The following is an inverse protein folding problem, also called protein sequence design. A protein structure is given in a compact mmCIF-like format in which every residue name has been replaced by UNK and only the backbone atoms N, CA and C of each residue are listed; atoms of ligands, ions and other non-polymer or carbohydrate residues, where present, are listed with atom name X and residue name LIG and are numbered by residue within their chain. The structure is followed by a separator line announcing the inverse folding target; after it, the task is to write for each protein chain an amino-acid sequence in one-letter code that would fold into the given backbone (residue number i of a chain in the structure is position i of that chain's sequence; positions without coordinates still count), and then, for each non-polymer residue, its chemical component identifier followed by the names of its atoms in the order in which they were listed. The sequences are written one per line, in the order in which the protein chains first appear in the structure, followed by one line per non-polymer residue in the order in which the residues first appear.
data_IF_205537000424
#
_entry.id   IF_205537000424
#
_cell.length_a   1.000
_cell.length_b   1.000
_cell.length_c   1.000
_cell.angle_alpha   90.00
_cell.angle_beta   90.00
_cell.angle_gamma   90.00
#
_symmetry.space_group_name_H-M   'P 1'
#
loop_
_entity.id
_entity.type
_entity.pdbx_description
1 polymer ?
#
# COMPACT_ATOMS: atom_id res chain seq x y z
N UNK A 1 -21.83 30.03 -12.74
CA UNK A 1 -20.89 29.02 -12.09
C UNK A 1 -21.07 29.85 -10.50
N UNK A 2 -20.97 28.50 -9.60
CA UNK A 2 -20.74 29.33 -8.24
C UNK A 2 -19.82 30.00 -7.56
N UNK A 3 -19.80 30.97 -6.65
CA UNK A 3 -18.55 31.67 -6.13
C UNK A 3 -17.68 30.83 -5.52
N UNK A 4 -16.00 31.26 -5.50
CA UNK A 4 -15.38 30.18 -4.37
C UNK A 4 -15.89 29.80 -3.10
N UNK A 5 -16.15 30.78 -2.89
CA UNK A 5 -17.66 31.17 -1.43
C UNK A 5 -18.80 29.88 -1.19
N UNK A 6 -19.20 29.34 -2.59
CA UNK A 6 -20.26 28.57 -2.39
C UNK A 6 -19.91 26.73 -2.87
N UNK A 7 -18.68 26.60 -2.64
CA UNK A 7 -18.28 24.97 -2.75
C UNK A 7 -18.91 24.24 -2.07
N UNK A 8 -19.57 23.11 -3.07
CA UNK A 8 -20.59 22.07 -3.03
C UNK A 8 -19.53 21.07 -2.17
N UNK A 9 -18.37 21.04 -2.43
CA UNK A 9 -17.28 19.72 -2.51
C UNK A 9 -16.82 19.83 -0.56
N UNK A 10 -17.25 20.83 0.33
CA UNK A 10 -16.96 20.76 1.45
C UNK A 10 -17.78 19.84 2.13
N UNK A 11 -16.69 19.29 2.82
CA UNK A 11 -17.07 17.89 3.28
C UNK A 11 -18.26 18.05 4.37
N UNK A 12 -18.22 18.77 4.99
CA UNK A 12 -19.39 19.53 5.40
C UNK A 12 -21.37 19.31 4.64
N UNK A 13 -21.39 19.92 3.75
CA UNK A 13 -22.16 19.99 3.05
C UNK A 13 -22.87 18.65 1.91
N UNK A 14 -21.05 17.86 1.54
CA UNK A 14 -21.47 16.58 1.03
C UNK A 14 -22.63 16.04 2.52
N UNK A 15 -21.96 15.89 3.51
CA UNK A 15 -23.01 15.19 4.70
C UNK A 15 -24.75 15.74 5.04
N UNK A 16 -24.45 17.15 4.15
CA UNK A 16 -25.79 17.94 4.89
C UNK A 16 -26.61 17.97 3.38
N UNK A 17 -26.99 17.46 2.75
CA UNK A 17 -28.18 17.42 2.10
C UNK A 17 -28.43 16.21 1.24
N UNK A 18 -27.60 15.09 1.05
CA UNK A 18 -27.87 14.18 0.32
C UNK A 18 -26.63 12.79 0.79
N UNK A 19 -26.87 11.94 1.91
CA UNK A 19 -25.56 11.67 2.52
C UNK A 19 -25.47 10.31 1.68
N UNK A 20 -25.45 10.43 1.04
CA UNK A 20 -24.27 9.05 0.06
C UNK A 20 -24.09 9.36 -1.29
N UNK A 21 -23.09 9.39 -0.89
CA UNK A 21 -22.08 9.79 -1.77
C UNK A 21 -21.22 9.30 -2.59
N UNK A 22 -21.05 9.07 -3.78
CA UNK A 22 -19.76 8.06 -4.51
C UNK A 22 -19.46 9.15 -5.42
N UNK A 23 -17.86 9.06 -5.11
CA UNK A 23 -16.68 10.08 -5.59
C UNK A 23 -16.08 8.63 -6.86
N UNK A 24 -16.54 9.21 -7.98
CA UNK A 24 -15.46 8.15 -9.02
C UNK A 24 -14.51 9.32 -9.64
N UNK A 25 -13.62 8.43 -9.66
CA UNK A 25 -12.79 9.29 -10.67
C UNK A 25 -13.00 8.93 -12.26
N UNK A 26 -13.10 9.60 -13.68
CA UNK A 26 -13.85 9.05 -14.59
C UNK A 26 -12.85 8.27 -15.68
N UNK A 27 -11.92 7.69 -15.03
CA UNK A 27 -10.20 6.68 -15.63
C UNK A 27 -9.78 5.81 -14.06
N UNK A 28 -8.60 6.11 -14.10
CA UNK A 28 -7.85 5.55 -13.12
C UNK A 28 -6.78 6.40 -13.05
N UNK A 29 -7.61 6.74 -11.38
CA UNK A 29 -6.13 7.87 -10.79
C UNK A 29 -4.76 7.29 -10.37
N UNK A 30 -4.44 6.32 -10.32
CA UNK A 30 -3.37 5.98 -10.46
C UNK A 30 -2.62 5.99 -11.91
N UNK A 31 -3.49 5.64 -12.71
CA UNK A 31 -2.63 5.73 -14.09
C UNK A 31 -2.75 7.47 -15.11
N UNK A 32 -4.13 8.11 -14.36
CA UNK A 32 -4.13 9.07 -15.06
C UNK A 32 -4.77 8.92 -16.46
N UNK A 33 -5.46 7.77 -16.79
CA UNK A 33 -5.71 7.63 -18.18
C UNK A 33 -7.18 7.81 -17.83
N UNK A 34 -7.87 8.42 -18.67
CA UNK A 34 -9.16 8.97 -19.05
C UNK A 34 -10.58 7.80 -19.42
N UNK A 35 -10.55 6.86 -18.77
CA UNK A 35 -11.00 5.95 -19.18
C UNK A 35 -12.48 5.61 -19.85
N UNK A 36 -13.17 6.96 -19.83
CA UNK A 36 -14.34 7.55 -19.59
C UNK A 36 -14.32 8.87 -20.77
N UNK A 37 -14.19 8.77 -22.17
CA UNK A 37 -14.23 10.55 -22.92
C UNK A 37 -15.50 11.02 -22.84
N UNK A 38 -15.00 12.48 -23.06
CA UNK A 38 -16.09 13.65 -22.38
C UNK A 38 -17.48 13.26 -22.91
N UNK A 39 -17.75 12.77 -24.24
CA UNK A 39 -18.91 12.58 -24.66
C UNK A 39 -19.84 11.00 -24.24
N UNK A 40 -18.98 10.01 -23.80
CA UNK A 40 -19.59 9.17 -22.95
C UNK A 40 -19.92 9.81 -21.44
N UNK A 41 -19.40 10.05 -20.77
CA UNK A 41 -19.73 10.55 -19.72
C UNK A 41 -21.13 11.05 -19.42
N UNK A 42 -21.73 11.57 -20.45
CA UNK A 42 -23.09 12.00 -20.22
C UNK A 42 -24.03 10.90 -20.20
N UNK A 43 -23.48 9.52 -21.16
CA UNK A 43 -24.85 8.42 -20.62
C UNK A 43 -24.29 7.84 -19.19
N UNK A 44 -23.37 7.83 -18.88
CA UNK A 44 -22.93 7.17 -17.57
C UNK A 44 -24.00 8.35 -16.28
N UNK A 45 -23.66 9.52 -16.59
CA UNK A 45 -24.38 10.84 -15.60
C UNK A 45 -25.95 10.07 -15.89
N UNK A 46 -26.56 10.15 -16.81
CA UNK A 46 -28.07 9.97 -17.22
C UNK A 46 -28.25 8.76 -16.30
N UNK A 47 -27.69 7.61 -16.87
CA UNK A 47 -28.04 6.29 -16.14
C UNK A 47 -27.73 5.99 -15.23
N UNK A 48 -26.79 6.97 -14.28
CA UNK A 48 -26.31 6.97 -13.11
C UNK A 48 -28.10 7.68 -12.19
N UNK A 49 -28.66 8.58 -12.67
CA UNK A 49 -29.52 9.66 -12.05
C UNK A 49 -31.26 9.07 -12.43
N UNK A 50 -30.91 7.95 -13.45
CA UNK A 50 -32.44 7.67 -14.53
C UNK A 50 -32.73 6.86 -13.62
N UNK A 51 -32.03 6.36 -12.16
CA UNK A 51 -32.54 5.49 -11.24
C UNK A 51 -33.55 5.97 -10.03
N UNK A 52 -33.60 7.26 -10.09
CA UNK A 52 -34.43 8.16 -8.80
C UNK A 52 -34.46 9.49 -9.53
N UNK A 53 -35.54 10.09 -9.74
CA UNK A 53 -35.97 11.24 -9.71
C UNK A 53 -35.20 12.39 -8.50
N UNK A 54 -34.99 11.85 -7.55
CA UNK A 54 -34.30 12.72 -6.35
C UNK A 54 -32.85 12.89 -6.34
N UNK A 55 -31.92 11.85 -7.10
CA UNK A 55 -30.42 11.88 -7.54
C UNK A 55 -29.88 13.28 -7.93
N UNK A 56 -28.68 13.57 -7.15
CA UNK A 56 -28.30 15.02 -8.02
C UNK A 56 -27.08 14.51 -8.75
N UNK A 57 -26.37 15.21 -9.95
CA UNK A 57 -24.78 15.34 -9.99
C UNK A 57 -24.35 16.46 -9.63
N UNK A 58 -23.47 16.44 -9.33
CA UNK A 58 -22.69 17.82 -9.45
C UNK A 58 -20.81 17.45 -9.86
N UNK A 59 -20.78 18.38 -11.14
CA UNK A 59 -19.31 18.43 -11.49
C UNK A 59 -18.31 18.77 -10.35
N UNK A 60 -17.72 18.31 -9.95
CA UNK A 60 -16.11 18.59 -9.26
C UNK A 60 -14.97 18.75 -10.03
N UNK A 61 -14.61 20.15 -10.32
CA UNK A 61 -13.31 20.68 -10.48
C UNK A 61 -12.46 21.22 -9.68
N UNK A 62 -11.45 20.66 -9.69
CA UNK A 62 -10.04 21.78 -8.93
C UNK A 62 -9.55 22.38 -10.52
N UNK A 63 -9.44 21.83 -11.33
CA UNK A 63 -8.35 21.91 -12.65
C UNK A 63 -9.02 20.62 -13.59
N UNK A 64 -10.09 21.09 -14.62
CA UNK A 64 -9.94 19.47 -15.72
C UNK A 64 -10.90 18.18 -15.51
N UNK A 65 -11.81 18.18 -14.37
CA UNK A 65 -12.74 17.73 -14.61
C UNK A 65 -12.64 16.03 -14.60
N UNK A 66 -11.82 15.99 -13.54
CA UNK A 66 -11.05 14.41 -13.86
C UNK A 66 -11.76 13.58 -12.20
N UNK A 67 -12.36 13.75 -11.30
CA UNK A 67 -13.69 13.22 -10.84
C UNK A 67 -14.67 13.50 -10.51
N UNK A 68 -15.74 12.91 -10.30
CA UNK A 68 -16.95 13.21 -10.31
C UNK A 68 -17.39 12.86 -8.94
N UNK A 69 -18.56 13.36 -8.29
CA UNK A 69 -19.40 13.04 -6.94
C UNK A 69 -20.63 13.55 -7.34
N UNK A 70 -20.96 11.77 -6.89
CA UNK A 70 -22.31 11.50 -7.34
C UNK A 70 -23.19 11.73 -5.78
N UNK A 71 -24.22 12.74 -5.68
CA UNK A 71 -25.00 12.11 -4.22
C UNK A 71 -26.58 11.95 -4.72
N UNK A 72 -26.57 11.00 -4.28
CA UNK A 72 -28.25 9.71 -3.79
C UNK A 72 -28.92 10.02 -2.79
N UNK A 73 -30.33 10.28 -3.12
CA UNK A 73 -31.23 10.26 -2.25
C UNK A 73 -31.45 8.91 -1.44
N UNK A 74 -30.99 8.38 -2.03
CA UNK A 74 -31.49 6.57 -1.11
C UNK A 74 -29.73 6.10 -0.99
N UNK A 75 -29.82 4.83 -0.09
CA UNK A 75 -28.69 4.50 0.03
C UNK A 75 -28.17 3.27 -1.16
N UNK A 76 -29.54 2.87 -1.34
CA UNK A 76 -29.78 1.73 -2.73
C UNK A 76 -28.99 2.06 -3.81
N UNK A 77 -29.90 3.42 -4.17
CA UNK A 77 -29.09 3.98 -5.50
C UNK A 77 -28.07 4.55 -5.54
N UNK A 78 -27.35 4.72 -4.41
CA UNK A 78 -25.70 4.36 -4.41
C UNK A 78 -25.07 3.29 -4.37
N UNK A 79 -25.64 2.26 -4.17
CA UNK A 79 -25.18 1.03 -3.71
C UNK A 79 -25.50 0.54 -5.38
N UNK A 80 -26.49 0.23 -6.24
CA UNK A 80 -26.70 0.20 -7.48
C UNK A 80 -26.08 0.67 -8.24
N UNK A 81 -25.56 2.17 -8.20
CA UNK A 81 -24.42 2.47 -8.89
C UNK A 81 -23.11 2.23 -8.72
N UNK A 82 -22.96 1.91 -7.58
CA UNK A 82 -21.40 1.48 -6.98
C UNK A 82 -21.26 0.11 -7.97
N UNK A 83 -22.25 -1.01 -7.78
CA UNK A 83 -22.33 -2.57 -8.79
C UNK A 83 -22.15 -2.37 -10.14
N UNK A 84 -22.41 -1.00 -10.51
CA UNK A 84 -22.32 -0.74 -11.90
C UNK A 84 -21.54 -0.23 -12.61
N UNK A 85 -20.84 0.59 -11.46
CA UNK A 85 -19.72 1.13 -11.89
C UNK A 85 -17.93 0.39 -11.78
N UNK A 86 -17.44 0.33 -13.34
CA UNK A 86 -16.32 -0.44 -14.00
C UNK A 86 -15.12 0.47 -13.13
N UNK A 87 -15.30 1.31 -12.94
CA UNK A 87 -14.29 2.40 -12.33
C UNK A 87 -13.72 2.55 -10.76
N UNK A 88 -12.70 3.16 -11.19
CA UNK A 88 -11.80 3.65 -9.56
C UNK A 88 -13.09 4.72 -8.63
N UNK A 89 -12.98 4.77 -7.53
CA UNK A 89 -13.75 4.89 -6.55
C UNK A 89 -12.70 5.98 -5.72
N UNK A 90 -13.26 6.89 -5.19
CA UNK A 90 -12.44 7.81 -4.42
C UNK A 90 -12.82 7.82 -2.43
N UNK A 91 -12.13 7.62 -1.97
CA UNK A 91 -12.76 7.71 -0.54
C UNK A 91 -12.56 9.44 -0.40
N UNK A 92 -13.71 9.42 0.59
CA UNK A 92 -14.23 10.61 0.75
C UNK A 92 -13.29 11.03 2.19
N UNK A 93 -12.39 10.52 2.82
CA UNK A 93 -11.84 10.48 3.88
C UNK A 93 -10.07 11.50 3.09
N UNK A 94 -10.06 10.74 1.67
CA UNK A 94 -8.72 11.76 1.11
C UNK A 94 -9.07 12.63 0.52
N UNK A 95 -10.56 13.44 0.38
CA UNK A 95 -10.88 14.75 0.28
C UNK A 95 -11.05 15.42 1.56
N UNK A 96 -10.14 16.53 2.06
CA UNK A 96 -10.08 17.22 2.64
C UNK A 96 -11.29 18.50 3.22
N UNK A 97 -11.35 19.20 4.05
CA UNK A 97 -12.10 20.26 4.19
C UNK A 97 -12.84 20.70 3.39
N UNK A 98 -11.66 21.08 2.84
CA UNK A 98 -11.71 22.48 1.55
C UNK A 98 -12.36 21.86 0.07
N UNK A 99 -12.59 20.34 0.17
CA UNK A 99 -12.89 20.08 -1.15
C UNK A 99 -11.56 19.35 -1.84
N UNK A 100 -10.42 19.31 -1.57
CA UNK A 100 -9.15 19.22 -2.19
C UNK A 100 -9.01 17.42 -2.11
N UNK A 101 -8.78 16.87 -3.08
CA UNK A 101 -8.50 15.24 -3.08
C UNK A 101 -7.11 15.20 -3.40
N UNK A 102 -6.13 14.55 -2.71
CA UNK A 102 -4.54 13.92 -2.49
C UNK A 102 -4.40 12.57 -2.19
N UNK A 103 -4.55 11.94 -3.34
CA UNK A 103 -4.32 10.75 -3.31
C UNK A 103 -3.29 9.76 -2.26
N UNK A 104 -3.65 8.93 -0.87
CA UNK A 104 -2.63 8.53 -0.27
C UNK A 104 -1.27 7.40 -0.91
N UNK A 105 -1.31 7.72 -1.80
CA UNK A 105 0.62 7.79 -2.44
C UNK A 105 1.31 8.39 -1.72
N UNK A 106 2.79 7.24 -1.73
CA UNK A 106 4.00 7.70 -2.10
C UNK A 106 4.72 8.03 -0.47
N UNK A 107 4.22 7.61 0.34
CA UNK A 107 5.01 7.56 1.53
C UNK A 107 6.33 6.37 2.23
N UNK A 108 6.32 5.54 1.20
CA UNK A 108 7.62 4.48 2.08
C UNK A 108 7.71 3.79 1.01
N UNK A 109 8.80 3.15 0.89
CA UNK A 109 8.72 1.76 -0.03
C UNK A 109 7.64 0.77 -0.21
N UNK A 110 7.22 0.69 -0.95
CA UNK A 110 5.83 -0.27 -1.43
C UNK A 110 5.98 -0.87 -2.50
N UNK A 111 7.17 -1.02 -3.10
CA UNK A 111 7.56 -2.46 -4.40
C UNK A 111 9.03 -2.49 -4.23
N UNK A 112 8.75 -3.90 -4.53
CA UNK A 112 10.35 -4.42 -4.40
C UNK A 112 10.47 -5.81 -5.66
N UNK A 113 11.64 -6.44 -5.89
CA UNK A 113 11.48 -7.29 -6.60
C UNK A 113 12.58 -8.37 -5.86
N UNK A 114 12.46 -9.95 -6.37
CA UNK A 114 13.09 -10.65 -5.55
C UNK A 114 13.77 -12.04 -6.64
N UNK A 115 14.79 -11.67 -8.19
CA UNK A 115 15.20 -12.20 -8.98
C UNK A 115 16.09 -13.26 -8.90
N UNK A 116 16.29 -13.90 -7.43
CA UNK A 116 17.47 -14.62 -6.74
C UNK A 116 16.24 -15.95 -6.73
N UNK A 117 17.47 -16.85 -6.70
CA UNK A 117 17.16 -18.63 -6.56
C UNK A 117 17.10 -18.67 -4.69
N UNK A 118 16.40 -19.86 -4.61
CA UNK A 118 16.23 -20.61 -3.41
C UNK A 118 17.21 -20.72 -2.38
N UNK A 119 18.00 -21.38 -3.11
CA UNK A 119 19.72 -21.73 -2.79
C UNK A 119 20.26 -20.63 -2.35
N UNK A 120 20.77 -19.90 -3.17
CA UNK A 120 21.21 -18.72 -2.79
C UNK A 120 20.71 -17.52 -1.41
N UNK A 121 19.41 -17.61 -1.41
CA UNK A 121 19.42 -17.36 0.00
C UNK A 121 19.36 -17.97 1.24
N UNK A 122 19.33 -19.28 0.86
CA UNK A 122 19.43 -20.25 2.42
C UNK A 122 20.85 -20.03 2.28
N UNK A 123 21.58 -20.28 2.03
CA UNK A 123 23.40 -19.84 1.66
C UNK A 123 23.76 -19.10 2.15
N UNK A 124 23.13 -17.98 2.34
CA UNK A 124 23.62 -16.34 2.66
C UNK A 124 22.84 -16.56 4.07
N UNK A 125 21.56 -16.80 4.08
CA UNK A 125 21.13 -16.75 5.09
C UNK A 125 21.05 -17.95 6.42
N UNK A 126 21.73 -18.76 5.98
CA UNK A 126 21.83 -20.30 6.54
C UNK A 126 20.63 -20.73 7.31
N UNK A 127 19.87 -21.15 6.28
CA UNK A 127 18.08 -21.16 6.49
C UNK A 127 18.59 -22.67 6.46
N UNK A 128 18.11 -23.62 7.19
CA UNK A 128 18.13 -25.01 7.59
C UNK A 128 16.65 -25.46 6.81
N UNK A 129 15.32 -25.04 7.31
CA UNK A 129 14.20 -25.34 6.85
C UNK A 129 13.64 -24.37 5.68
N UNK A 130 13.30 -25.50 4.71
CA UNK A 130 12.81 -24.81 3.35
C UNK A 130 11.09 -24.96 3.73
N UNK A 131 10.06 -24.10 3.53
CA UNK A 131 8.84 -23.95 3.62
C UNK A 131 8.57 -23.25 2.04
N UNK A 132 8.77 -23.20 1.37
CA UNK A 132 8.64 -22.28 0.36
C UNK A 132 8.01 -23.36 -1.27
N UNK A 133 8.78 -24.40 -1.32
CA UNK A 133 8.23 -25.47 -2.31
C UNK A 133 8.79 -24.60 -3.61
N UNK A 134 8.53 -24.71 -4.53
CA UNK A 134 9.09 -23.49 -5.92
C UNK A 134 8.78 -22.29 -6.08
N UNK A 135 10.35 -21.96 -5.76
CA UNK A 135 9.88 -20.54 -5.25
C UNK A 135 10.23 -19.88 -6.79
N UNK A 136 9.29 -19.38 -7.43
CA UNK A 136 9.88 -18.48 -8.39
C UNK A 136 10.23 -17.07 -8.41
N UNK A 137 11.04 -16.62 -9.81
CA UNK A 137 11.49 -14.73 -9.83
C UNK A 137 10.21 -14.12 -9.78
N UNK A 138 10.27 -13.15 -8.79
CA UNK A 138 9.31 -12.50 -8.51
C UNK A 138 9.25 -11.06 -8.92
N UNK A 139 9.23 -10.41 -9.86
CA UNK A 139 9.82 -8.94 -10.68
C UNK A 139 9.11 -7.81 -9.78
N UNK A 140 7.91 -8.35 -9.52
CA UNK A 140 7.32 -7.22 -8.52
C UNK A 140 6.21 -7.83 -7.42
N UNK A 141 6.64 -7.37 -5.94
CA UNK A 141 6.16 -7.87 -4.60
C UNK A 141 5.73 -6.62 -4.42
N UNK A 142 4.10 -6.79 -3.94
CA UNK A 142 3.24 -5.38 -3.68
C UNK A 142 2.80 -6.11 -2.01
N UNK A 143 2.18 -4.74 -1.44
CA UNK A 143 1.39 -5.02 -0.59
C UNK A 143 0.77 -5.94 -0.05
N UNK A 144 -0.17 -6.61 0.76
CA UNK A 144 -0.30 -7.42 1.10
C UNK A 144 -0.40 -8.72 0.23
N UNK A 145 0.88 -8.92 -0.29
CA UNK A 145 1.23 -10.26 -1.53
C UNK A 145 1.75 -11.42 -0.36
N UNK A 146 2.18 -12.26 -0.88
CA UNK A 146 3.10 -13.44 -0.45
C UNK A 146 4.76 -13.01 -1.00
N UNK A 147 5.42 -13.26 0.04
CA UNK A 147 7.36 -13.01 -0.54
C UNK A 147 7.95 -14.48 0.99
N UNK A 148 8.63 -14.37 -0.15
CA UNK A 148 9.97 -15.12 0.78
C UNK A 148 10.67 -14.15 2.22
N UNK A 149 10.35 -14.92 2.96
CA UNK A 149 11.58 -14.46 4.01
C UNK A 149 12.04 -15.15 4.84
N UNK A 150 13.13 -15.48 5.51
CA UNK A 150 14.00 -15.86 6.09
C UNK A 150 13.77 -15.37 8.22
N UNK A 151 13.43 -16.31 8.42
CA UNK A 151 12.99 -16.25 10.03
C UNK A 151 13.35 -16.76 10.66
N UNK A 152 13.49 -16.76 12.11
CA UNK A 152 13.86 -17.50 13.37
C UNK A 152 12.43 -18.43 13.38
N UNK A 153 13.08 -19.85 14.35
CA UNK A 153 11.93 -20.94 14.60
C UNK A 153 12.57 -21.31 15.58
N UNK A 154 11.44 -22.24 16.67
CA UNK A 154 12.51 -23.21 17.53
C UNK A 154 13.20 -24.29 16.85
N UNK A 155 13.08 -24.39 15.78
CA UNK A 155 13.89 -25.47 15.12
C UNK A 155 15.06 -25.32 14.04
N UNK A 156 15.34 -23.93 14.03
CA UNK A 156 15.78 -23.08 13.31
C UNK A 156 15.58 -22.12 12.08
N UNK A 157 16.61 -21.24 11.08
CA UNK A 157 16.12 -20.14 10.29
C UNK A 157 14.87 -21.24 9.05
N UNK A 158 14.08 -20.99 9.00
CA UNK A 158 13.12 -20.96 8.32
C UNK A 158 12.93 -19.99 7.12
N UNK A 159 12.90 -20.48 5.69
CA UNK A 159 12.61 -20.01 4.49
C UNK A 159 11.00 -20.10 4.55
N UNK A 160 10.77 -18.92 4.09
CA UNK A 160 8.77 -19.01 3.92
C UNK A 160 8.59 -17.95 3.13
N UNK A 161 7.10 -18.41 2.55
CA UNK A 161 6.44 -17.65 2.36
C UNK A 161 5.70 -16.85 3.26
N UNK A 162 5.49 -15.33 3.28
CA UNK A 162 4.78 -15.12 4.58
C UNK A 162 4.40 -13.60 3.80
N UNK A 163 2.96 -13.01 4.42
CA UNK A 163 2.23 -12.02 3.29
C UNK A 163 2.33 -10.80 3.95
N UNK A 164 2.91 -9.82 2.79
CA UNK A 164 3.52 -8.31 3.29
C UNK A 164 2.40 -7.64 4.05
N UNK A 165 2.85 -7.02 5.24
CA UNK A 165 1.98 -5.93 6.14
C UNK A 165 1.70 -6.45 7.21
N UNK A 166 2.62 -6.03 8.56
CA UNK A 166 2.24 -6.27 9.90
C UNK A 166 0.78 -5.82 10.42
N UNK A 167 0.37 -6.09 11.58
CA UNK A 167 -1.05 -5.68 11.72
C UNK A 167 -0.89 -4.32 11.75
N UNK A 168 -1.78 -3.31 11.99
CA UNK A 168 -1.67 -2.01 12.31
C UNK A 168 -1.62 -1.91 13.71
N UNK A 169 -1.62 -0.37 13.88
CA UNK A 169 -1.78 0.03 15.30
C UNK A 169 -3.40 -0.22 16.22
N UNK A 170 -3.78 -0.85 17.37
CA UNK A 170 -4.52 -0.87 18.06
C UNK A 170 -5.47 0.52 17.87
N UNK A 171 -4.50 1.87 17.44
CA UNK A 171 -5.36 3.15 17.48
C UNK A 171 -5.92 3.41 16.18
N UNK A 172 -5.47 2.81 14.99
CA UNK A 172 -5.69 2.96 13.99
C UNK A 172 -6.67 2.09 13.73
N UNK A 173 -6.68 0.92 13.99
CA UNK A 173 -7.99 0.00 14.19
C UNK A 173 -9.50 1.29 14.54
N UNK A 174 -9.15 1.22 15.89
CA UNK A 174 -10.39 1.65 16.77
C UNK A 174 -10.91 2.81 16.23
N UNK A 175 -10.19 4.01 15.43
CA UNK A 175 -10.55 4.74 14.62
C UNK A 175 -10.92 4.50 13.36
N UNK A 176 -10.86 3.66 12.61
CA UNK A 176 -11.07 3.16 11.62
C UNK A 176 -12.65 2.51 11.59
N UNK A 177 -12.89 1.75 12.61
CA UNK A 177 -14.04 1.18 13.32
C UNK A 177 -15.21 1.76 13.60
N UNK A 178 -14.60 3.14 14.62
CA UNK A 178 -15.24 4.12 14.99
C UNK A 178 -15.73 4.80 14.08
N UNK A 179 -15.25 4.96 12.42
CA UNK A 179 -15.80 6.06 11.71
C UNK A 179 -16.54 4.95 10.75
N UNK A 180 -16.32 3.81 10.69
CA UNK A 180 -17.32 2.67 10.34
C UNK A 180 -18.62 2.94 11.58
N UNK A 181 -18.55 2.83 12.70
CA UNK A 181 -19.69 2.70 12.96
C UNK A 181 -20.38 3.88 13.12
N UNK A 182 -20.01 5.31 13.33
CA UNK A 182 -20.69 6.20 12.93
C UNK A 182 -21.38 6.50 11.81
N UNK A 183 -20.18 5.65 10.54
CA UNK A 183 -21.73 5.56 9.21
C UNK A 183 -22.77 4.62 9.40
N UNK A 184 -22.54 3.98 10.48
CA UNK A 184 -24.03 2.87 10.81
C UNK A 184 -24.95 3.63 11.30
N UNK A 185 -24.20 4.08 12.20
CA UNK A 185 -25.57 4.90 13.12
C UNK A 185 -26.14 6.46 12.46
N UNK A 186 -25.45 6.76 11.63
CA UNK A 186 -25.98 7.55 10.80
C UNK A 186 -26.86 7.21 9.79
N UNK A 187 -26.81 5.34 9.64
CA UNK A 187 -28.28 4.83 8.69
C UNK A 187 -28.97 4.36 9.89
N UNK A 188 -28.99 4.24 11.24
CA UNK A 188 -30.07 3.83 11.72
C UNK A 188 -29.49 2.21 11.86
N UNK A 189 -28.58 1.82 11.44
CA UNK A 189 -28.38 0.58 11.83
C UNK A 189 -28.02 0.48 13.17
N UNK A 190 -28.44 -0.64 13.84
CA UNK A 190 -27.72 -1.79 14.88
C UNK A 190 -26.66 -2.39 14.48
N UNK A 191 -25.53 -2.48 15.65
CA UNK A 191 -24.03 -2.99 15.26
C UNK A 191 -23.64 -2.96 16.64
N UNK A 192 -23.03 -4.41 16.98
CA UNK A 192 -22.20 -4.50 17.57
C UNK A 192 -21.10 -3.87 17.57
N UNK A 193 -20.13 -2.50 18.16
CA UNK A 193 -18.98 -1.92 18.06
C UNK A 193 -17.85 -3.23 18.36
N UNK A 194 -17.84 -4.25 19.41
CA UNK A 194 -16.99 -4.84 19.96
C UNK A 194 -16.73 -6.20 18.61
N UNK A 195 -17.83 -5.86 18.02
CA UNK A 195 -17.98 -7.54 17.00
C UNK A 195 -17.15 -6.47 15.04
N UNK A 196 -17.64 -5.66 15.46
CA UNK A 196 -17.32 -4.68 14.26
C UNK A 196 -15.95 -4.14 14.32
N UNK A 197 -15.02 -3.69 15.37
CA UNK A 197 -13.72 -3.43 15.75
C UNK A 197 -13.26 -5.26 15.22
N UNK A 198 -13.57 -6.10 16.04
CA UNK A 198 -12.75 -7.35 15.79
C UNK A 198 -13.24 -7.82 14.34
N UNK A 199 -14.35 -7.47 13.45
CA UNK A 199 -13.86 -7.48 11.99
C UNK A 199 -13.84 -6.26 11.04
N UNK A 200 -12.97 -5.39 11.46
CA UNK A 200 -12.54 -3.96 10.89
C UNK A 200 -11.30 -4.49 9.82
N UNK A 201 -11.29 -4.48 8.57
CA UNK A 201 -10.33 -4.56 7.82
C UNK A 201 -8.93 -4.16 8.20
N UNK A 202 -7.90 -5.04 8.02
CA UNK A 202 -6.51 -4.14 8.42
C UNK A 202 -5.82 -4.65 6.99
N UNK A 203 -5.64 -3.39 6.19
CA UNK A 203 -4.82 -3.22 4.87
C UNK A 203 -3.19 -3.53 5.80
N UNK A 204 -2.54 -3.59 6.51
CA UNK A 204 -1.27 -4.05 7.61
C UNK A 204 -0.61 -2.82 6.89
N UNK A 205 0.90 -2.99 7.74
CA UNK A 205 1.24 -1.58 7.72
C UNK A 205 3.43 -2.73 7.26
N UNK A 206 3.28 -1.91 6.13
CA UNK A 206 4.37 -2.51 5.37
C UNK A 206 6.23 -2.30 5.58
N UNK A 207 6.03 -1.01 6.21
CA UNK A 207 7.12 -0.49 6.73
C UNK A 207 7.02 0.13 8.35
N UNK A 208 8.10 -0.11 8.85
CA UNK A 208 8.37 0.36 10.77
C UNK A 208 9.48 1.08 10.32
N UNK A 209 8.72 2.46 10.31
CA UNK A 209 9.89 3.71 10.99
C UNK A 209 10.38 3.99 12.49
N UNK A 210 9.55 4.20 13.33
CA UNK A 210 9.61 4.56 15.02
C UNK A 210 9.14 3.21 15.23
N UNK A 211 10.27 2.39 15.42
CA UNK A 211 10.71 1.25 15.94
C UNK A 211 10.51 1.34 17.82
N UNK A 212 11.15 2.83 18.28
CA UNK A 212 10.07 3.26 19.77
C UNK A 212 9.18 3.11 20.54
N UNK A 213 7.67 2.94 19.11
CA UNK A 213 6.34 2.94 19.30
C UNK A 213 6.22 1.83 19.86
N UNK A 214 5.39 2.35 21.11
CA UNK A 214 4.39 0.94 21.93
C UNK A 214 4.15 -0.05 21.35
N UNK A 215 3.68 0.20 20.04
CA UNK A 215 2.73 -1.35 18.93
C UNK A 215 4.33 -2.05 18.72
N UNK A 216 5.66 -1.62 18.30
CA UNK A 216 6.53 -2.09 17.71
C UNK A 216 7.01 -2.85 18.70
N UNK A 217 7.43 -2.48 19.71
CA UNK A 217 8.21 -2.92 20.61
C UNK A 217 7.96 -4.11 21.13
N UNK A 218 6.56 -4.96 21.26
CA UNK A 218 6.27 -5.80 21.55
C UNK A 218 7.27 -7.25 20.92
N UNK A 219 7.44 -6.89 19.75
CA UNK A 219 8.30 -7.07 18.34
C UNK A 219 9.36 -7.43 18.21
N UNK A 220 10.08 -6.92 19.35
CA UNK A 220 11.57 -6.82 19.29
C UNK A 220 12.36 -7.84 19.89
N UNK A 221 11.81 -9.25 20.53
CA UNK A 221 12.45 -10.20 20.11
C UNK A 221 12.90 -10.81 19.25
N UNK A 222 13.93 -11.94 19.15
CA UNK A 222 14.66 -12.53 17.88
C UNK A 222 13.72 -13.31 17.55
N UNK A 223 12.90 -14.13 18.11
CA UNK A 223 11.22 -14.71 17.71
C UNK A 223 10.59 -13.82 16.72
N UNK A 224 10.82 -13.00 16.38
CA UNK A 224 9.87 -11.98 16.04
C UNK A 224 11.13 -11.28 14.83
N UNK A 225 12.40 -11.87 14.28
CA UNK A 225 13.25 -11.38 13.26
C UNK A 225 13.31 -12.23 12.37
N UNK A 226 12.74 -11.36 10.98
CA UNK A 226 13.08 -12.04 9.86
C UNK A 226 14.58 -11.19 8.98
N UNK A 227 14.65 -11.76 7.75
CA UNK A 227 15.21 -10.91 6.93
C UNK A 227 14.54 -11.15 5.21
N UNK A 228 14.69 -9.89 4.76
CA UNK A 228 13.57 -10.04 3.34
C UNK A 228 14.67 -10.13 2.24
N UNK A 229 14.59 -11.24 1.72
CA UNK A 229 15.27 -10.85 0.23
C UNK A 229 14.51 -10.60 -0.76
N UNK A 230 15.84 -9.25 -1.63
CA UNK A 230 15.28 -8.61 -2.74
C UNK A 230 16.49 -8.75 -3.52
N UNK A 231 16.53 -8.40 -4.36
CA UNK A 231 17.16 -7.67 -5.52
C UNK A 231 17.36 -6.18 -6.07
N UNK A 232 15.95 -5.31 -6.43
CA UNK A 232 16.25 -4.16 -6.18
C UNK A 232 15.09 -3.50 -5.49
N UNK A 233 14.60 -2.49 -5.46
CA UNK A 233 13.31 -2.27 -4.87
C UNK A 233 13.38 -0.64 -5.67
N UNK A 234 11.60 -0.03 -5.34
CA UNK A 234 11.32 0.72 -6.16
C UNK A 234 10.46 2.32 -5.52
N UNK A 235 11.17 3.49 -5.37
CA UNK A 235 10.79 4.45 -4.77
C UNK A 235 10.11 5.32 -5.86
N UNK A 236 8.43 5.98 -5.91
CA UNK A 236 8.11 6.94 -6.68
C UNK A 236 8.83 8.03 -6.91
N UNK A 237 8.82 8.12 -8.29
CA UNK A 237 9.61 9.24 -8.67
C UNK A 237 9.08 10.59 -9.22
N UNK A 238 8.18 11.00 -8.80
CA UNK A 238 7.45 12.35 -8.94
C UNK A 238 7.90 13.25 -9.40
N UNK A 239 9.54 13.68 -9.94
CA UNK A 239 10.18 14.00 -10.38
C UNK A 239 9.77 14.53 -11.76
N UNK A 240 10.06 13.00 -12.48
CA UNK A 240 9.96 12.20 -13.27
C UNK A 240 8.63 12.06 -14.14
N UNK A 241 7.76 12.49 -13.47
CA UNK A 241 6.09 12.47 -14.00
C UNK A 241 5.77 13.11 -15.64
N UNK A 242 5.55 12.07 -16.06
CA UNK A 242 5.09 12.97 -17.37
C UNK A 242 3.56 13.50 -17.70
N UNK A 243 3.47 14.91 -18.00
CA UNK A 243 2.01 15.41 -18.26
C UNK A 243 0.97 14.68 -18.24
N UNK A 244 -0.01 14.77 -17.57
CA UNK A 244 -1.14 14.34 -17.74
C UNK A 244 -1.06 12.06 -17.33
N UNK A 245 0.56 11.61 -16.99
CA UNK A 245 1.11 10.07 -17.07
C UNK A 245 1.28 9.80 -15.20
N UNK A 246 1.61 8.36 -15.49
CA UNK A 246 1.55 8.04 -14.01
C UNK A 246 2.96 8.61 -13.70
N UNK A 247 3.13 8.74 -11.74
CA UNK A 247 4.25 8.58 -11.34
C UNK A 247 5.17 7.28 -11.54
N UNK A 248 6.03 7.65 -12.22
CA UNK A 248 7.09 6.42 -12.49
C UNK A 248 7.60 6.01 -11.50
N UNK A 249 8.11 4.89 -11.68
CA UNK A 249 8.98 4.02 -10.60
C UNK A 249 10.64 4.09 -10.79
N UNK A 250 11.79 4.74 -9.82
CA UNK A 250 12.85 4.82 -10.09
C UNK A 250 13.28 3.36 -8.65
N UNK A 251 13.79 2.52 -9.87
CA UNK A 251 14.30 1.21 -8.98
C UNK A 251 15.76 1.10 -8.81
N UNK A 252 16.48 0.92 -7.61
CA UNK A 252 17.34 1.20 -6.93
C UNK A 252 18.07 -0.64 -6.89
N UNK A 253 19.27 -0.72 -6.77
CA UNK A 253 19.96 -2.19 -6.73
C UNK A 253 21.25 -1.26 -5.77
N UNK A 254 22.24 -3.09 -5.27
CA UNK A 254 23.81 -2.26 -5.27
C UNK A 254 24.56 -2.06 -6.43
N UNK A 255 24.12 -2.90 -7.78
CA UNK A 255 24.79 -2.45 -8.59
C UNK A 255 24.11 -3.27 -9.83
N UNK A 256 24.41 -3.11 -11.18
CA UNK A 256 23.59 -3.50 -12.80
C UNK A 256 23.44 -4.91 -12.04
N UNK A 257 24.36 -5.76 -12.35
CA UNK A 257 23.65 -7.08 -11.83
C UNK A 257 22.81 -7.85 -10.82
N UNK A 258 22.10 -6.33 -9.89
CA UNK A 258 21.19 -6.46 -9.17
C UNK A 258 21.52 -7.99 -7.78
N UNK A 259 22.54 -8.00 -7.65
CA UNK A 259 22.36 -9.17 -6.25
C UNK A 259 21.94 -9.10 -5.40
N UNK A 260 21.89 -10.38 -4.78
CA UNK A 260 20.81 -10.55 -3.69
C UNK A 260 21.49 -9.84 -2.60
N UNK A 261 20.10 -9.25 -1.77
CA UNK A 261 20.36 -8.56 -0.47
C UNK A 261 19.08 -9.05 -0.11
N UNK A 262 19.56 -8.28 1.57
CA UNK A 262 18.04 -7.94 2.88
C UNK A 262 17.83 -7.14 3.08
N UNK A 263 16.59 -7.17 3.46
CA UNK A 263 16.03 -5.73 4.37
C UNK A 263 15.97 -6.44 5.52
N UNK A 264 15.67 -5.63 6.71
CA UNK A 264 16.13 -6.00 7.93
C UNK A 264 14.34 -6.07 8.38
N UNK A 265 13.81 -7.29 8.66
CA UNK A 265 12.58 -7.53 9.00
C UNK A 265 11.32 -8.01 10.14
N UNK A 266 10.44 -7.36 10.50
CA UNK A 266 9.96 -8.24 11.59
C UNK A 266 9.00 -9.13 10.77
N UNK A 267 8.60 -10.00 11.62
CA UNK A 267 7.50 -11.23 11.15
C UNK A 267 6.98 -11.55 12.27
N UNK A 268 5.79 -11.67 12.20
CA UNK A 268 4.38 -11.97 13.24
C UNK A 268 3.78 -13.28 12.93
N UNK A 269 3.79 -14.35 13.24
CA UNK A 269 3.18 -15.81 13.20
C UNK A 269 1.70 -15.91 13.63
N UNK A 270 0.88 -16.57 12.97
CA UNK A 270 -0.50 -16.83 13.27
C UNK A 270 -1.20 -15.67 13.70
N UNK A 271 -1.14 -14.31 13.19
CA UNK A 271 -1.71 -13.42 13.38
C UNK A 271 -3.57 -13.80 12.94
N UNK A 272 -4.44 -13.50 13.65
CA UNK A 272 -5.79 -13.51 13.29
C UNK A 272 -6.37 -12.06 12.92
N UNK A 273 -6.42 -11.67 11.76
CA UNK A 273 -7.38 -10.35 11.16
C UNK A 273 -8.32 -10.14 10.28
N UNK A 274 -8.88 -8.93 9.65
CA UNK A 274 -9.73 -9.48 8.84
C UNK A 274 -8.39 -8.34 7.47
N UNK A 275 -8.15 -8.91 6.65
CA UNK A 275 -7.50 -8.42 5.68
C UNK A 275 -8.38 -7.70 4.38
N UNK A 276 -9.14 -8.51 4.36
CA UNK A 276 -9.68 -7.70 3.03
C UNK A 276 -11.21 -8.63 3.80
N UNK A 277 -12.28 -7.36 3.23
CA UNK A 277 -13.49 -7.88 3.91
C UNK A 277 -14.28 -9.09 3.16
N UNK A 278 -13.26 -9.49 1.89
CA UNK A 278 -13.84 -10.76 0.99
C UNK A 278 -13.56 -12.11 2.00
N UNK A 279 -12.32 -12.03 2.74
CA UNK A 279 -11.52 -13.10 2.84
C UNK A 279 -12.09 -13.24 4.10
N UNK A 280 -12.51 -12.15 4.98
CA UNK A 280 -12.85 -12.88 6.08
C UNK A 280 -12.45 -12.17 7.63
N UNK A 281 -12.26 -13.02 8.63
CA UNK A 281 -11.58 -13.23 9.71
C UNK A 281 -10.49 -14.66 9.27
N UNK A 282 -8.74 -14.33 9.30
CA UNK A 282 -8.27 -15.77 8.90
C UNK A 282 -7.44 -15.37 10.13
N UNK A 283 -5.95 -16.46 9.58
CA UNK A 283 -5.26 -16.42 10.31
C UNK A 283 -3.97 -16.66 9.90
N UNK A 284 -2.68 -15.81 9.38
CA UNK A 284 -1.79 -15.73 8.52
C UNK A 284 -0.65 -14.95 9.34
N UNK A 285 0.60 -15.62 8.56
CA UNK A 285 1.74 -15.26 9.34
C UNK A 285 2.10 -13.43 8.74
N UNK A 286 2.44 -12.52 9.03
CA UNK A 286 2.71 -10.90 8.66
C UNK A 286 3.93 -11.00 8.71
N UNK A 287 4.37 -10.28 7.73
CA UNK A 287 5.93 -9.92 7.74
C UNK A 287 5.94 -7.77 7.30
N UNK A 288 6.59 -7.42 7.59
CA UNK A 288 7.10 -5.99 7.27
C UNK A 288 8.59 -6.07 7.60
N UNK A 289 9.57 -4.30 7.14
CA UNK A 289 10.54 -4.34 7.34
C UNK A 289 10.63 -3.02 7.23
N UNK A 290 11.70 -2.89 8.36
CA UNK A 290 12.44 -1.43 8.77
C UNK A 290 13.20 -0.71 7.91
N UNK A 291 12.67 0.47 7.94
CA UNK A 291 12.80 1.52 6.90
C UNK A 291 13.62 2.94 7.96
N UNK A 292 14.46 3.45 7.23
CA UNK A 292 15.40 4.83 7.79
C UNK A 292 15.41 5.95 6.82
N UNK A 293 16.03 6.74 7.41
CA UNK A 293 15.90 8.49 6.84
C UNK A 293 16.70 7.98 5.50
N UNK A 294 16.32 8.41 4.03
CA UNK A 294 17.41 8.12 2.86
C UNK A 294 18.50 8.81 2.54
N UNK A 295 19.64 7.94 2.41
CA UNK A 295 20.87 8.56 1.79
C UNK A 295 20.93 9.40 0.94
N UNK A 296 22.29 9.75 0.45
CA UNK A 296 22.29 10.53 -0.64
C UNK A 296 21.68 10.50 -2.10
N UNK A 297 21.89 9.33 -2.28
CA UNK A 297 21.15 8.65 -3.46
C UNK A 297 19.89 8.04 -3.81
N UNK A 298 18.69 8.21 -2.78
CA UNK A 298 17.33 7.80 -2.47
C UNK A 298 16.46 9.10 -2.38
N UNK A 299 17.56 9.99 -1.28
CA UNK A 299 16.60 11.23 -0.77
C UNK A 299 15.91 12.31 -2.58
N UNK A 300 17.09 12.28 -3.49
CA UNK A 300 16.52 13.30 -4.71
C UNK A 300 15.66 12.29 -4.99
N UNK A 301 14.96 11.13 -5.09
CA UNK A 301 13.88 10.26 -5.75
C UNK A 301 12.68 10.54 -4.52
N UNK A 302 12.98 10.26 -3.54
CA UNK A 302 12.14 9.82 -2.35
C UNK A 302 12.57 10.42 -0.87
N UNK A 303 12.05 11.88 -0.90
CA UNK A 303 12.95 12.33 0.60
C UNK A 303 12.60 11.94 2.20
N UNK A 304 11.69 10.96 2.10
CA UNK A 304 10.82 10.16 3.14
C UNK A 304 11.59 9.61 4.09
N UNK A 305 12.54 8.57 2.75
CA UNK A 305 12.72 7.31 3.37
C UNK A 305 13.56 6.34 2.65
N UNK A 306 14.23 5.26 3.19
CA UNK A 306 14.20 4.42 2.67
C UNK A 306 14.53 2.94 3.18
N UNK A 307 14.38 2.25 2.89
CA UNK A 307 14.72 0.22 3.63
C UNK A 307 15.70 0.49 4.19
N UNK A 308 15.81 -0.39 5.62
CA UNK A 308 16.71 -0.78 5.95
C UNK A 308 17.77 -2.00 5.19
N UNK A 309 19.01 -1.94 5.02
CA UNK A 309 19.78 -3.04 4.18
C UNK A 309 20.28 -3.63 5.46
N UNK A 310 20.71 -4.54 5.10
CA UNK A 310 21.66 -5.88 5.86
C UNK A 310 22.73 -5.78 4.42
N UNK A 311 24.17 -5.81 4.80
CA UNK A 311 25.00 -5.74 3.72
C UNK A 311 25.96 -7.12 3.24
N UNK A 312 25.82 -8.02 4.53
CA UNK A 312 26.61 -8.91 4.70
C UNK A 312 26.39 -9.36 5.85
N UNK A 313 27.33 -10.84 5.64
CA UNK A 313 26.69 -12.09 6.71
C UNK A 313 26.46 -11.80 8.26
N UNK A 314 27.43 -10.84 8.72
CA UNK A 314 27.56 -10.46 9.93
C UNK A 314 26.31 -9.71 10.06
N UNK A 315 25.39 -8.81 9.40
CA UNK A 315 24.56 -7.77 9.80
C UNK A 315 23.38 -8.80 9.96
N UNK A 316 23.61 -9.82 8.89
CA UNK A 316 22.50 -10.09 8.95
C UNK A 316 21.93 -11.27 10.25
N UNK A 317 23.45 -11.64 10.89
CA UNK A 317 23.73 -13.02 12.21
C UNK A 317 23.18 -11.66 12.76
N UNK A 318 23.93 -10.57 13.15
CA UNK A 318 23.34 -9.45 14.26
C UNK A 318 21.69 -9.28 14.46
N UNK A 319 21.18 -8.93 12.94
CA UNK A 319 19.79 -8.78 13.37
C UNK A 319 19.01 -9.90 13.49
N UNK A 320 19.52 -11.15 13.38
CA UNK A 320 18.79 -12.50 13.58
C UNK A 320 19.03 -13.16 14.70
N UNK A 321 20.21 -12.34 15.59
CA UNK A 321 20.41 -13.17 16.61
C UNK A 321 20.86 -11.90 17.90
N UNK A 322 20.90 -11.00 17.58
CA UNK A 322 21.65 -10.35 18.88
C UNK A 322 20.18 -9.55 19.81
N UNK A 323 20.50 -9.04 20.57
CA UNK A 323 19.41 -8.20 21.60
C UNK A 323 19.45 -6.63 21.02
N UNK A 324 17.52 -6.39 21.22
CA UNK A 324 17.31 -5.71 20.21
C UNK A 324 18.19 -4.38 20.03
N UNK A 325 19.23 -3.78 21.38
CA UNK A 325 19.66 -2.60 21.53
C UNK A 325 20.94 -2.57 20.72
N UNK A 326 21.53 -3.64 20.38
CA UNK A 326 22.21 -4.08 18.98
C UNK A 326 21.88 -4.46 18.01
N UNK A 327 20.85 -4.95 17.32
CA UNK A 327 20.15 -5.28 15.89
C UNK A 327 19.66 -4.10 16.06
N UNK A 328 19.05 -2.83 16.53
CA UNK A 328 18.61 -1.86 15.93
C UNK A 328 19.56 -0.87 15.64
N UNK A 329 20.42 -0.91 16.21
CA UNK A 329 21.34 0.17 15.37
C UNK A 329 21.52 -0.22 13.84
N UNK A 330 21.47 -1.27 13.37
CA UNK A 330 21.45 -1.91 11.80
C UNK A 330 20.09 -1.12 11.22
N UNK A 331 18.85 -0.15 11.63
CA UNK A 331 18.14 0.33 10.92
C UNK A 331 18.78 2.09 10.60
N UNK A 332 19.58 2.18 9.74
CA UNK A 332 20.77 3.07 9.48
C UNK A 332 21.13 3.24 7.97
N UNK A 333 20.72 4.58 7.23
CA UNK A 333 20.79 4.44 5.74
C UNK A 333 21.99 3.85 5.30
N UNK A 334 21.51 2.93 4.37
CA UNK A 334 22.91 2.42 3.49
C UNK A 334 23.58 3.85 3.27
N UNK A 335 24.89 3.27 3.09
CA UNK A 335 26.23 4.22 2.37
C UNK A 335 26.02 4.47 0.94
N UNK A 336 26.18 5.47 0.34
CA UNK A 336 25.71 6.22 -1.13
C UNK A 336 26.61 5.17 -2.12
N UNK A 337 27.64 4.25 -1.79
CA UNK A 337 28.22 3.68 -2.97
C UNK A 337 28.21 2.24 -2.55
N UNK A 338 26.92 2.06 -2.17
CA UNK A 338 26.36 0.50 -1.77
C UNK A 338 24.82 0.51 -2.63
N UNK A 339 25.02 1.67 -3.00
CA UNK A 339 23.48 1.60 -4.52
C UNK A 339 23.19 2.36 -5.66
N UNK A 340 22.98 2.01 -6.59
CA UNK A 340 22.56 3.00 -7.51
C UNK A 340 21.58 3.04 -7.81
N UNK A 341 20.70 4.01 -9.08
CA UNK A 341 19.70 4.05 -9.57
C UNK A 341 19.94 3.12 -10.95
N UNK A 342 19.09 2.04 -10.98
CA UNK A 342 19.14 1.46 -12.21
C UNK A 342 18.45 2.37 -13.35
N UNK A 343 18.84 2.23 -14.56
CA UNK A 343 18.53 2.94 -15.95
C UNK A 343 16.72 1.83 -16.09
N UNK A 344 15.91 3.21 -16.45
CA UNK A 344 14.88 3.28 -16.86
C UNK A 344 15.19 2.44 -18.14
N UNK A 345 14.36 0.91 -18.65
CA UNK A 345 14.11 0.52 -19.59
C UNK A 345 13.29 1.18 -20.49
N UNK A 346 13.92 1.64 -21.93
CA UNK A 346 13.03 2.39 -22.75
C UNK A 346 11.75 1.55 -23.41
N UNK A 347 10.62 2.96 -22.81
CA UNK A 347 9.04 2.33 -23.13
C UNK A 347 8.87 1.49 -24.13
N UNK A 348 9.35 1.61 -24.98
CA UNK A 348 9.04 0.57 -26.43
C UNK A 348 9.60 -1.13 -25.61
N UNK A 349 10.79 -1.62 -25.09
CA UNK A 349 11.37 -2.74 -25.10
C UNK A 349 10.00 -3.68 -24.43
N UNK A 350 9.36 -3.19 -23.93
CA UNK A 350 7.86 -3.81 -23.59
C UNK A 350 6.42 -3.84 -24.70
N UNK A 351 6.75 -3.49 -25.36
CA UNK A 351 5.95 -3.99 -26.77
C UNK A 351 6.14 -5.16 -27.03
N UNK A 352 7.47 -5.33 -27.35
CA UNK A 352 8.13 -6.57 -28.62
C UNK A 352 8.38 -7.58 -27.42
N UNK A 353 8.21 -8.01 -26.23
CA UNK A 353 8.30 -9.06 -25.13
C UNK A 353 7.12 -9.61 -25.13
N UNK A 354 6.20 -9.01 -25.31
CA UNK A 354 4.57 -9.22 -24.97
C UNK A 354 4.03 -9.83 -26.57
N UNK A 355 4.42 -9.87 -27.78
CA UNK A 355 4.30 -10.22 -28.78
C UNK A 355 5.01 -12.11 -28.90
N UNK A 356 5.70 -11.82 -27.79
CA UNK A 356 6.31 -13.53 -28.48
C UNK A 356 5.87 -14.73 -27.22
N UNK A 357 4.86 -14.52 -26.43
CA UNK A 357 4.18 -15.10 -25.76
C UNK A 357 2.40 -15.50 -25.68
#
# INVERSE_FOLDING_TARGET
MASRRENPLARWRLDGHLPHHVIIWWGNYQTGEKAYPLHERGAVITSALAAEGGSKSYGASIEADDYLVFCFSSREAARHFRDRWNGQFIDTDEVSRKGTWTPKEGDVCNLYSMLSNQEAIRGITQAMIDSTGNMEPTAEIWPDRMAPIVRNTPAGRELAQVRWGLPSSSQALLQAASKRADALRKKGKEFDFQELLKMEPDGGTTNVRNVASKHWKRWHGTEFRCVVPFTSFAEPDPASKPEGGRTPNAWFAADPSCPLMFFAGICVPQWQSVRKIKEGLITVDLFGFLTTEPNSIVAPIHQKAMPAILTNQEEIETWLTAPWEEASMLQRPLRDDQLIILPTAPADANAEARLLL
#
